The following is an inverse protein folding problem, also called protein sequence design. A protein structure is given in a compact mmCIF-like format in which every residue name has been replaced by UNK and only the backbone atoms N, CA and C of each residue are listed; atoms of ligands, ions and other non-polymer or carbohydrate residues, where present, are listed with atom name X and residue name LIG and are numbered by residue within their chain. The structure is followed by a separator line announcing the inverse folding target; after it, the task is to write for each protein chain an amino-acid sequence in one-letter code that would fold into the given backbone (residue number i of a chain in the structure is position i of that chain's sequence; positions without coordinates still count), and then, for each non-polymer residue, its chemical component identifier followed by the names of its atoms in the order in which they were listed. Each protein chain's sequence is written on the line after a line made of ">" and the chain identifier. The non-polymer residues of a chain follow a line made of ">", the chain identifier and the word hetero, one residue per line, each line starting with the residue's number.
data_IF_773788458597
#
_entry.id   IF_773788458597
#
_cell.length_a   1.000
_cell.length_b   1.000
_cell.length_c   1.000
_cell.angle_alpha   90.00
_cell.angle_beta   90.00
_cell.angle_gamma   90.00
#
_symmetry.space_group_name_H-M   'P 1'
#
loop_
_entity.id
_entity.type
_entity.pdbx_description
1 polymer ?
#
# COMPACT_ATOMS: atom_id res chain seq x y z
N UNK A 1 -10.72 24.57 8.23
CA UNK A 1 -12.10 23.53 8.93
C UNK A 1 -11.92 22.38 8.66
N UNK A 2 -11.40 21.03 9.45
CA UNK A 2 -10.83 19.89 8.35
C UNK A 2 -12.49 19.75 7.93
N UNK A 3 -12.40 18.60 7.18
CA UNK A 3 -13.55 18.09 6.40
C UNK A 3 -14.07 16.70 7.34
N UNK A 4 -13.36 16.22 7.94
CA UNK A 4 -13.25 15.67 9.36
C UNK A 4 -14.42 15.86 10.52
N UNK A 5 -15.35 15.37 11.11
CA UNK A 5 -16.23 15.68 11.94
C UNK A 5 -16.46 14.58 12.73
N UNK A 6 -15.80 14.75 14.15
CA UNK A 6 -16.41 13.43 15.02
C UNK A 6 -17.88 13.07 15.13
N UNK A 7 -17.78 11.62 15.57
CA UNK A 7 -19.23 10.97 15.65
C UNK A 7 -19.94 10.79 13.92
N UNK A 8 -19.42 11.47 12.86
CA UNK A 8 -19.44 10.96 11.90
C UNK A 8 -19.02 9.98 11.26
N UNK A 9 -20.21 9.00 10.31
CA UNK A 9 -19.44 7.73 9.62
C UNK A 9 -18.71 7.87 8.81
N UNK A 10 -17.59 7.15 8.35
CA UNK A 10 -16.67 7.54 7.56
C UNK A 10 -16.84 6.08 6.21
N UNK A 11 -16.92 5.98 5.05
CA UNK A 11 -16.28 5.22 4.50
C UNK A 11 -14.69 4.90 4.57
N UNK A 12 -14.40 3.67 4.02
CA UNK A 12 -12.76 3.47 4.46
C UNK A 12 -12.38 2.71 2.58
N UNK A 13 -11.66 3.44 2.12
CA UNK A 13 -10.66 2.76 0.93
C UNK A 13 -9.50 1.77 1.64
N UNK A 14 -9.39 0.57 1.16
CA UNK A 14 -8.20 -0.31 1.28
C UNK A 14 -7.28 -0.39 -0.08
N UNK A 15 -6.26 0.23 -0.52
CA UNK A 15 -5.80 0.03 -1.78
C UNK A 15 -4.55 -0.96 -1.04
N UNK A 16 -4.14 -1.22 -2.53
CA UNK A 16 -3.21 -1.97 -3.04
C UNK A 16 -1.77 -1.54 -3.76
N UNK A 17 -0.67 -0.89 -3.17
CA UNK A 17 0.27 -0.22 -4.29
C UNK A 17 1.08 -1.32 -4.25
N UNK A 18 1.83 -1.50 -5.76
CA UNK A 18 3.24 -2.02 -6.03
C UNK A 18 4.28 -1.34 -6.66
N UNK A 19 4.79 -0.68 -5.53
CA UNK A 19 5.99 0.20 -6.32
C UNK A 19 7.15 -0.76 -6.61
N UNK A 20 8.11 -0.16 -7.99
CA UNK A 20 8.54 -0.84 -8.48
C UNK A 20 10.17 -0.89 -7.52
N UNK A 21 11.06 -1.75 -7.76
CA UNK A 21 12.05 -2.11 -7.27
C UNK A 21 13.36 -2.39 -7.74
N UNK A 22 13.94 -1.46 -7.99
CA UNK A 22 15.62 -1.75 -8.67
C UNK A 22 16.58 -2.23 -7.74
N UNK A 23 16.57 -2.36 -6.37
CA UNK A 23 17.57 -2.62 -5.48
C UNK A 23 18.38 -4.19 -5.36
N UNK A 24 18.66 -4.65 -4.68
CA UNK A 24 19.40 -5.80 -4.11
C UNK A 24 18.36 -6.46 -3.37
N UNK A 25 18.27 -7.81 -3.39
CA UNK A 25 17.64 -9.03 -2.89
C UNK A 25 18.49 -9.51 -1.78
N UNK A 26 17.86 -9.35 -0.25
CA UNK A 26 18.83 -9.75 0.86
C UNK A 26 17.86 -10.22 1.83
N UNK A 27 18.51 -10.93 3.25
CA UNK A 27 17.82 -11.55 4.32
C UNK A 27 16.78 -10.74 4.57
N UNK A 28 17.08 -9.04 4.91
CA UNK A 28 16.44 -8.06 5.11
C UNK A 28 15.15 -7.88 4.53
N UNK A 29 14.92 -7.96 3.01
CA UNK A 29 13.92 -7.79 2.33
C UNK A 29 13.37 -8.62 1.74
N UNK A 30 14.29 -9.66 1.55
CA UNK A 30 13.32 -11.00 0.84
C UNK A 30 11.49 -11.37 0.89
N UNK A 31 11.75 -11.28 1.93
CA UNK A 31 10.09 -11.87 2.34
C UNK A 31 8.91 -10.35 1.90
N UNK A 32 9.50 -9.07 1.64
CA UNK A 32 9.26 -7.69 1.14
C UNK A 32 9.01 -7.50 -0.45
N UNK A 33 10.04 -8.16 -0.94
CA UNK A 33 10.03 -8.32 -2.50
C UNK A 33 9.50 -9.21 -3.06
N UNK A 34 8.11 -8.65 -3.61
CA UNK A 34 7.37 -9.68 -4.73
C UNK A 34 7.86 -9.27 -6.44
N UNK A 35 7.25 -10.60 -6.42
CA UNK A 35 8.00 -10.93 -8.16
C UNK A 35 5.93 -10.70 -8.63
N UNK A 36 6.07 -9.85 -9.83
CA UNK A 36 4.90 -9.79 -10.82
C UNK A 36 5.60 -9.42 -11.93
N UNK A 37 3.83 -9.00 -12.95
CA UNK A 37 4.16 -8.99 -14.59
C UNK A 37 5.12 -7.92 -14.44
N UNK A 38 6.05 -7.67 -15.55
CA UNK A 38 7.17 -6.66 -15.84
C UNK A 38 6.26 -5.23 -15.78
N UNK A 39 6.23 -4.15 -15.00
CA UNK A 39 6.05 -2.85 -14.94
C UNK A 39 7.42 -1.89 -14.90
N UNK A 40 7.38 -0.84 -15.50
CA UNK A 40 8.49 0.21 -15.80
C UNK A 40 9.82 -0.40 -15.51
N UNK A 41 10.07 -1.58 -16.76
CA UNK A 41 11.35 -2.32 -16.87
C UNK A 41 11.66 -3.03 -15.54
N UNK A 42 11.24 -3.45 -14.47
CA UNK A 42 11.31 -3.95 -13.38
C UNK A 42 10.39 -5.60 -13.00
N UNK A 43 10.43 -6.59 -12.88
CA UNK A 43 9.41 -7.59 -12.32
C UNK A 43 9.38 -7.55 -10.34
N UNK A 44 10.47 -7.15 -10.23
CA UNK A 44 10.44 -6.67 -8.53
C UNK A 44 9.70 -5.18 -7.71
N UNK A 45 8.81 -5.86 -6.86
CA UNK A 45 8.27 -4.75 -6.33
C UNK A 45 8.21 -4.85 -4.58
N UNK A 46 8.24 -3.88 -4.01
CA UNK A 46 7.55 -3.42 -3.03
C UNK A 46 6.35 -3.14 -2.82
N UNK A 47 5.69 -4.15 -2.29
CA UNK A 47 3.85 -3.88 -1.93
C UNK A 47 3.66 -3.53 -0.95
N UNK A 48 2.66 -2.62 -0.72
CA UNK A 48 1.70 -2.48 0.59
C UNK A 48 0.19 -2.01 0.20
N UNK A 49 -0.55 -2.18 1.37
CA UNK A 49 -1.36 -1.59 1.42
C UNK A 49 -1.62 -0.35 2.53
N UNK A 50 -2.41 0.36 1.94
CA UNK A 50 -3.33 1.45 2.86
C UNK A 50 -4.33 1.82 2.99
N UNK A 51 -4.88 1.75 4.41
CA UNK A 51 -6.09 2.34 4.56
C UNK A 51 -6.12 3.61 5.00
N UNK A 52 -7.50 4.36 3.97
CA UNK A 52 -7.85 5.67 4.40
C UNK A 52 -9.27 6.17 3.95
N UNK A 53 -9.53 7.19 5.19
CA UNK A 53 -10.95 7.51 4.89
C UNK A 53 -10.65 8.45 3.81
N UNK A 54 -12.16 8.49 2.35
CA UNK A 54 -12.41 9.21 1.16
C UNK A 54 -13.42 10.35 1.86
N UNK A 55 -13.09 11.34 2.27
CA UNK A 55 -14.74 12.31 2.40
C UNK A 55 -14.28 13.51 1.64
N UNK A 56 -15.55 14.31 0.56
CA UNK A 56 -15.35 15.46 -0.08
C UNK A 56 -14.27 15.72 -0.88
N UNK A 57 -13.70 14.44 -1.79
CA UNK A 57 -12.27 14.47 -2.63
C UNK A 57 -11.27 14.85 -2.07
N UNK A 58 -11.27 14.60 -0.53
CA UNK A 58 -10.46 14.52 0.30
C UNK A 58 -10.19 13.24 1.22
N UNK A 59 -8.75 12.34 0.52
CA UNK A 59 -8.38 11.17 0.88
C UNK A 59 -7.61 11.14 2.07
N UNK A 60 -7.66 10.84 3.46
CA UNK A 60 -6.79 10.63 4.62
C UNK A 60 -6.63 9.70 4.88
N UNK A 61 -4.93 9.55 4.62
CA UNK A 61 -4.47 7.70 4.77
C UNK A 61 -3.95 8.11 6.50
N UNK A 62 -4.99 6.32 6.96
CA UNK A 62 -4.53 6.14 8.33
C UNK A 62 -3.99 5.34 8.62
N UNK A 63 -3.43 4.15 7.72
CA UNK A 63 -2.28 3.50 8.00
C UNK A 63 -1.45 2.86 6.50
N UNK A 64 -0.30 2.15 6.54
CA UNK A 64 -0.02 1.80 5.30
C UNK A 64 0.79 0.85 6.26
N UNK A 65 0.59 -0.47 5.47
CA UNK A 65 1.47 -1.72 6.30
C UNK A 65 2.06 -2.55 5.09
N UNK A 66 2.82 -3.21 5.16
CA UNK A 66 3.89 -3.66 3.97
C UNK A 66 3.21 -5.45 3.42
N UNK A 67 2.85 -5.19 2.33
CA UNK A 67 2.67 -6.93 2.18
C UNK A 67 4.20 -7.92 1.86
N UNK A 68 3.35 -9.17 2.74
CA UNK A 68 4.55 -10.00 2.75
C UNK A 68 4.66 -11.40 1.67
N UNK A 69 5.73 -11.56 1.32
CA UNK A 69 5.52 -12.85 -0.11
C UNK A 69 4.20 -13.88 1.17
N UNK A 70 3.87 -14.91 0.09
CA UNK A 70 2.94 -16.24 0.73
C UNK A 70 2.27 -15.66 1.63
N UNK A 71 1.86 -14.46 2.49
CA UNK A 71 0.85 -13.95 3.41
C UNK A 71 -0.57 -13.74 1.97
N UNK A 72 -1.56 -14.18 2.19
CA UNK A 72 -2.71 -13.95 1.37
C UNK A 72 -3.22 -12.73 1.80
N UNK A 73 -4.07 -12.02 1.14
CA UNK A 73 -5.07 -10.97 1.00
C UNK A 73 -5.80 -11.68 2.05
#
# INVERSE_FOLDING_TARGET
>A
VGTLKPEKKYEFAIDFTNDPYYGKVDSFNQDYVIRSQAKKSTNSFYSYVSLSIINKNERFTLAVLPVERNKTK
#
